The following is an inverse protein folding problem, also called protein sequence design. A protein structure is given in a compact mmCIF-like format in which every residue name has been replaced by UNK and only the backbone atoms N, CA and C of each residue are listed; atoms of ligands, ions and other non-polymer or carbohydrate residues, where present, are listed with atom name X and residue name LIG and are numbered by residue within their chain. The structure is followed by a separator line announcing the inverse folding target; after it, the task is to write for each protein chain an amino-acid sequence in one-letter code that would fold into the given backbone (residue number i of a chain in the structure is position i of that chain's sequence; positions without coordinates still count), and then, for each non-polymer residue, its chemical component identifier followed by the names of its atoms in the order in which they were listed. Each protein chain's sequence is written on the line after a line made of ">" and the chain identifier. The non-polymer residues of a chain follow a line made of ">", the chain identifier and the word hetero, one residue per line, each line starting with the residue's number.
data_IF_757867687670
#
_entry.id   IF_757867687670
#
_cell.length_a   1.000
_cell.length_b   1.000
_cell.length_c   1.000
_cell.angle_alpha   90.00
_cell.angle_beta   90.00
_cell.angle_gamma   90.00
#
_symmetry.space_group_name_H-M   'P 1'
#
loop_
_entity.id
_entity.type
_entity.pdbx_description
1 polymer ?
#
# COMPACT_ATOMS: atom_id res chain seq x y z
N UNK A 1 30.40 -11.19 6.01
CA UNK A 1 30.96 -11.73 4.68
C UNK A 1 32.73 -11.06 4.71
N UNK A 2 32.65 -9.76 3.93
CA UNK A 2 33.92 -8.62 3.82
C UNK A 2 34.55 -8.78 5.12
N UNK A 3 33.71 -8.31 6.38
CA UNK A 3 34.28 -8.13 7.77
C UNK A 3 35.09 -9.33 8.25
N UNK A 4 34.49 -10.78 7.73
CA UNK A 4 34.48 -11.71 8.40
C UNK A 4 36.19 -12.09 7.55
N UNK A 5 35.76 -12.32 6.79
CA UNK A 5 37.03 -12.57 5.53
C UNK A 5 38.35 -11.64 6.00
N UNK A 6 38.25 -10.40 5.84
CA UNK A 6 39.11 -9.57 6.53
C UNK A 6 39.20 -9.91 8.06
N UNK A 7 39.02 -10.58 9.00
CA UNK A 7 38.70 -10.28 10.05
C UNK A 7 39.49 -11.42 10.53
N UNK A 8 39.76 -13.07 9.58
CA UNK A 8 39.82 -13.86 9.59
C UNK A 8 41.24 -14.32 8.42
N UNK A 9 41.58 -13.29 7.82
CA UNK A 9 42.81 -13.18 7.55
C UNK A 9 44.00 -12.21 7.64
N UNK A 10 43.40 -11.17 8.91
CA UNK A 10 44.09 -10.55 9.81
C UNK A 10 44.58 -11.14 10.99
N UNK A 11 43.98 -11.96 11.62
CA UNK A 11 43.89 -13.06 12.60
C UNK A 11 45.35 -13.93 11.91
N UNK A 12 44.77 -14.85 10.78
CA UNK A 12 45.69 -15.46 10.24
C UNK A 12 47.27 -14.76 10.06
N UNK A 13 47.24 -13.72 9.82
CA UNK A 13 48.53 -12.41 9.53
C UNK A 13 49.33 -12.23 10.78
N UNK A 14 48.56 -11.97 11.72
CA UNK A 14 49.24 -11.98 12.67
C UNK A 14 49.79 -12.81 13.72
N UNK A 15 49.50 -14.50 13.70
CA UNK A 15 49.84 -15.35 14.30
C UNK A 15 51.37 -15.77 13.39
N UNK A 16 51.56 -15.03 11.87
CA UNK A 16 52.74 -15.70 10.87
C UNK A 16 53.96 -15.17 11.76
N UNK A 17 54.27 -13.78 12.32
CA UNK A 17 55.51 -13.51 12.75
C UNK A 17 55.77 -14.39 14.49
N UNK A 18 54.72 -14.67 14.94
CA UNK A 18 54.94 -15.28 16.03
C UNK A 18 55.50 -16.32 16.62
N UNK A 19 55.27 -17.89 14.82
CA UNK A 19 55.38 -18.52 14.57
C UNK A 19 57.29 -18.31 14.22
N UNK A 20 57.75 -17.40 13.58
CA UNK A 20 58.85 -16.77 13.12
C UNK A 20 59.80 -17.32 14.30
N UNK A 21 59.24 -16.28 15.18
CA UNK A 21 60.08 -15.77 16.44
C UNK A 21 60.08 -17.29 17.69
N UNK A 22 58.82 -18.29 17.73
CA UNK A 22 59.18 -18.85 18.37
C UNK A 22 59.91 -20.30 17.36
N UNK A 23 60.01 -20.40 16.57
CA UNK A 23 60.70 -21.38 15.69
C UNK A 23 62.06 -20.99 14.63
N UNK A 24 63.40 -19.74 15.19
CA UNK A 24 63.72 -19.52 14.31
C UNK A 24 64.28 -19.98 13.36
N UNK A 25 64.38 -21.38 13.29
CA UNK A 25 65.35 -22.54 12.51
C UNK A 25 63.98 -22.89 11.11
N UNK A 26 64.12 -22.52 9.96
CA UNK A 26 64.09 -22.91 9.09
C UNK A 26 63.89 -24.79 9.21
N UNK A 27 63.04 -25.22 10.03
CA UNK A 27 62.72 -27.04 9.92
C UNK A 27 61.28 -27.19 9.11
N UNK A 28 61.58 -27.93 8.02
CA UNK A 28 60.31 -28.44 7.57
C UNK A 28 59.18 -28.96 8.53
N UNK A 29 59.83 -29.91 9.73
CA UNK A 29 58.85 -30.31 10.75
C UNK A 29 57.89 -29.13 11.43
N UNK A 30 58.84 -28.07 11.47
CA UNK A 30 57.88 -27.08 11.98
C UNK A 30 56.48 -26.85 10.93
N UNK A 31 57.05 -26.16 10.06
CA UNK A 31 55.93 -26.15 8.64
C UNK A 31 54.72 -27.31 8.60
N UNK A 32 55.18 -28.36 8.65
CA UNK A 32 54.02 -29.64 8.14
C UNK A 32 53.18 -29.57 9.69
N UNK A 33 53.31 -29.28 10.90
CA UNK A 33 52.26 -29.54 11.75
C UNK A 33 51.95 -27.82 12.43
N UNK A 34 52.28 -26.77 11.79
CA UNK A 34 51.37 -25.71 12.08
C UNK A 34 50.97 -25.14 11.13
N UNK A 35 51.25 -25.69 9.92
CA UNK A 35 50.19 -24.66 8.37
C UNK A 35 49.07 -25.67 8.46
N UNK A 36 48.60 -26.86 8.70
CA UNK A 36 47.16 -27.34 8.76
C UNK A 36 46.41 -26.50 9.74
N UNK A 37 46.65 -26.63 10.81
CA UNK A 37 45.58 -26.31 11.41
C UNK A 37 45.04 -24.34 11.35
N UNK A 38 46.39 -23.91 11.38
CA UNK A 38 45.82 -22.37 10.24
C UNK A 38 44.70 -22.67 9.15
N UNK A 39 44.99 -23.34 8.11
CA UNK A 39 44.24 -23.28 6.75
C UNK A 39 42.70 -24.00 7.44
N UNK A 40 42.70 -24.79 8.31
CA UNK A 40 41.75 -25.63 9.01
C UNK A 40 40.87 -24.37 10.01
N UNK A 41 41.49 -23.74 10.61
CA UNK A 41 40.29 -22.47 11.55
C UNK A 41 40.45 -21.65 10.04
N UNK A 42 40.56 -21.37 9.25
CA UNK A 42 40.42 -20.23 8.18
C UNK A 42 39.20 -21.10 7.36
N UNK A 43 39.61 -22.27 7.22
CA UNK A 43 38.42 -22.76 6.05
C UNK A 43 36.85 -22.76 7.21
N UNK A 44 36.73 -23.24 8.20
CA UNK A 44 35.71 -23.28 8.63
C UNK A 44 35.50 -21.91 9.64
N UNK A 45 35.93 -20.83 9.51
CA UNK A 45 35.21 -19.38 9.82
C UNK A 45 34.87 -19.16 8.59
N UNK A 46 35.41 -19.77 7.45
CA UNK A 46 34.58 -19.00 5.87
C UNK A 46 33.51 -19.71 5.68
N UNK A 47 33.28 -21.30 5.88
CA UNK A 47 32.28 -21.76 5.94
C UNK A 47 30.65 -21.52 7.15
N UNK A 48 31.50 -20.94 8.19
CA UNK A 48 30.21 -20.09 9.03
C UNK A 48 30.10 -18.70 8.78
N UNK A 49 30.83 -18.10 7.92
CA UNK A 49 30.30 -17.01 6.86
C UNK A 49 29.44 -16.84 5.56
N UNK A 50 29.74 -17.94 5.13
CA UNK A 50 28.51 -18.65 4.12
C UNK A 50 27.26 -18.95 4.62
N UNK A 51 27.42 -19.79 5.60
CA UNK A 51 26.13 -20.31 6.44
C UNK A 51 25.22 -19.30 6.31
N UNK A 52 25.89 -18.20 7.30
CA UNK A 52 25.01 -17.17 7.71
C UNK A 52 24.64 -16.19 6.88
N UNK A 53 25.59 -16.04 5.89
CA UNK A 53 25.29 -14.88 4.34
C UNK A 53 24.17 -15.90 4.27
N UNK A 54 23.93 -16.98 3.65
CA UNK A 54 22.62 -18.01 3.13
C UNK A 54 21.45 -17.59 4.00
N UNK A 55 21.56 -17.69 5.62
CA UNK A 55 20.71 -17.40 6.42
C UNK A 55 20.25 -16.39 6.01
N UNK A 56 20.79 -14.95 6.25
CA UNK A 56 20.29 -13.88 5.78
C UNK A 56 19.94 -13.35 4.75
N UNK A 57 20.20 -14.02 3.58
CA UNK A 57 19.65 -13.95 2.41
C UNK A 57 18.20 -14.98 2.16
N UNK A 58 17.81 -16.01 2.87
CA UNK A 58 16.82 -16.43 2.99
C UNK A 58 16.27 -14.92 3.89
N UNK A 59 16.58 -14.92 4.89
CA UNK A 59 15.70 -14.12 5.45
C UNK A 59 15.17 -12.39 4.87
N UNK A 60 16.24 -12.09 4.49
CA UNK A 60 15.92 -11.14 3.44
C UNK A 60 14.89 -11.40 2.75
N UNK A 61 14.63 -12.36 1.85
CA UNK A 61 13.94 -13.09 0.96
C UNK A 61 12.91 -13.17 1.50
N UNK A 62 12.46 -13.57 2.07
CA UNK A 62 10.95 -13.65 2.96
C UNK A 62 10.70 -12.29 3.70
N UNK A 63 11.40 -11.41 4.09
CA UNK A 63 11.09 -10.21 4.75
C UNK A 63 11.07 -9.25 3.32
N UNK A 64 11.55 -9.45 2.28
CA UNK A 64 11.11 -8.20 1.01
C UNK A 64 9.96 -9.24 0.30
N UNK A 65 9.51 -10.38 0.54
CA UNK A 65 7.99 -10.98 0.13
C UNK A 65 6.96 -10.57 1.20
N UNK A 66 7.43 -10.26 2.30
CA UNK A 66 6.31 -9.72 3.23
C UNK A 66 6.04 -8.52 3.11
N UNK A 67 7.07 -7.70 2.59
CA UNK A 67 6.41 -6.36 3.15
C UNK A 67 6.36 -5.68 1.48
N UNK A 68 6.52 -6.42 0.30
CA UNK A 68 5.69 -5.83 -1.42
C UNK A 68 4.01 -6.49 -0.54
N UNK A 69 4.02 -8.12 -0.06
CA UNK A 69 2.17 -8.20 0.41
C UNK A 69 2.12 -6.82 1.12
N UNK A 70 2.27 -6.26 2.27
CA UNK A 70 1.88 -5.26 2.72
C UNK A 70 2.19 -4.02 2.24
N UNK A 71 2.62 -3.90 1.05
CA UNK A 71 2.51 -2.59 0.54
C UNK A 71 1.03 -2.91 -0.66
N UNK A 72 1.14 -4.14 -0.85
CA UNK A 72 -0.40 -4.23 -1.82
C UNK A 72 -1.43 -4.07 -1.00
N UNK A 73 -0.87 -4.68 -0.41
CA UNK A 73 -2.59 -4.41 0.87
C UNK A 73 -2.63 -3.39 1.57
N UNK A 74 -1.89 -2.49 1.70
CA UNK A 74 -1.76 -0.81 2.28
C UNK A 74 -2.26 -0.18 0.49
N UNK A 75 -1.87 -0.66 -0.26
CA UNK A 75 -2.77 0.21 -1.57
C UNK A 75 -3.92 -0.23 -2.22
N UNK A 76 -4.20 -1.63 -1.46
CA UNK A 76 -5.33 -2.09 -1.76
C UNK A 76 -6.15 -1.49 -0.66
N UNK A 77 -6.42 -1.07 0.13
CA UNK A 77 -6.68 -0.72 1.40
C UNK A 77 -6.80 0.88 1.30
N UNK A 78 -6.15 1.98 0.60
CA UNK A 78 -6.20 2.87 -0.14
C UNK A 78 -7.28 3.05 -1.00
N UNK A 79 -6.96 2.25 -1.95
CA UNK A 79 -8.24 2.14 -3.11
C UNK A 79 -9.37 1.62 -2.82
N UNK A 80 -9.54 1.00 -1.55
CA UNK A 80 -10.56 0.80 -0.88
C UNK A 80 -11.37 2.14 -0.26
N UNK A 81 -10.34 3.02 0.55
CA UNK A 81 -11.12 4.21 1.45
C UNK A 81 -11.50 5.17 0.42
N UNK A 82 -11.18 5.20 -1.02
CA UNK A 82 -11.43 6.15 -1.59
C UNK A 82 -13.40 5.64 -1.57
N UNK A 83 -13.92 5.14 -1.42
CA UNK A 83 -15.11 4.68 -1.67
C UNK A 83 -15.69 3.92 0.29
N UNK A 84 -16.37 4.48 0.37
CA UNK A 84 -17.13 4.87 1.80
C UNK A 84 -17.97 2.76 1.99
N UNK A 85 -17.44 2.34 2.33
CA UNK A 85 -18.46 0.66 2.71
C UNK A 85 -19.49 0.87 2.80
N UNK A 86 -19.48 2.29 4.10
CA UNK A 86 -21.31 2.24 4.77
C UNK A 86 -22.33 2.81 3.92
N UNK A 87 -21.76 3.73 2.75
CA UNK A 87 -22.67 4.63 1.84
C UNK A 87 -23.09 3.50 1.23
N UNK A 88 -21.80 2.44 0.60
CA UNK A 88 -22.10 1.32 -0.65
C UNK A 88 -23.39 0.31 0.38
N UNK A 89 -23.42 0.01 1.27
CA UNK A 89 -24.71 -0.76 1.78
C UNK A 89 -25.81 -0.09 2.03
N UNK A 90 -25.57 1.05 2.80
CA UNK A 90 -27.05 1.94 2.31
C UNK A 90 -27.58 2.47 1.20
N UNK A 91 -26.60 2.48 0.10
CA UNK A 91 -27.13 2.92 -0.96
C UNK A 91 -28.22 1.45 -1.89
N UNK A 92 -27.64 0.24 -1.85
CA UNK A 92 -27.97 -0.83 -2.07
C UNK A 92 -29.66 -1.38 -0.87
N UNK A 93 -29.51 -1.04 0.21
CA UNK A 93 -30.43 -0.97 0.93
C UNK A 93 -31.73 0.00 0.58
N UNK A 94 -31.24 1.40 0.32
CA UNK A 94 -32.40 1.77 -0.23
C UNK A 94 -33.00 1.67 -1.52
N UNK A 95 -31.55 1.23 -2.57
CA UNK A 95 -32.60 0.33 -3.39
C UNK A 95 -33.31 -0.19 -3.94
N UNK A 96 -32.89 -1.59 -2.72
CA UNK A 96 -34.12 -2.48 -2.12
C UNK A 96 -35.03 -2.11 -1.80
N UNK A 97 -35.36 -1.07 -0.81
CA UNK A 97 -36.58 -0.57 -0.20
C UNK A 97 -37.14 -0.01 -1.74
N UNK A 98 -36.77 0.22 -3.00
CA UNK A 98 -37.18 1.02 -3.67
C UNK A 98 -37.69 -0.08 -5.24
N UNK A 99 -37.00 -1.14 -5.29
CA UNK A 99 -37.30 -2.15 -6.05
C UNK A 99 -39.04 -2.33 -5.89
N UNK A 100 -39.82 -2.56 -4.46
CA UNK A 100 -41.57 -2.67 -4.59
C UNK A 100 -41.73 -1.38 -4.38
N UNK A 101 -41.22 -0.08 -4.10
CA UNK A 101 -42.37 0.92 -4.22
C UNK A 101 -42.03 1.97 -5.64
N UNK A 102 -41.09 1.88 -6.33
CA UNK A 102 -40.95 2.78 -7.61
C UNK A 102 -39.71 1.79 -8.15
N UNK A 103 -40.01 0.65 -9.19
CA UNK A 103 -39.20 -0.15 -9.20
C UNK A 103 -38.14 0.70 -10.88
N UNK A 104 -38.84 1.59 -11.31
CA UNK A 104 -38.49 2.50 -12.19
C UNK A 104 -37.51 3.50 -11.64
N UNK A 105 -37.51 4.06 -10.40
CA UNK A 105 -36.41 4.56 -9.66
C UNK A 105 -34.95 3.69 -9.05
N UNK A 106 -35.61 2.18 -8.69
CA UNK A 106 -34.85 1.90 -8.23
C UNK A 106 -33.59 1.57 -9.51
N UNK A 107 -33.96 1.09 -10.44
CA UNK A 107 -33.28 1.11 -11.76
C UNK A 107 -32.33 2.09 -11.99
N UNK A 108 -33.08 3.26 -12.30
CA UNK A 108 -32.57 4.46 -12.49
C UNK A 108 -30.96 4.49 -11.46
N UNK A 109 -31.43 4.20 -9.97
CA UNK A 109 -30.64 4.55 -8.83
C UNK A 109 -29.24 3.90 -8.83
N UNK A 110 -29.65 2.55 -9.19
CA UNK A 110 -28.64 1.05 -9.82
C UNK A 110 -27.59 1.72 -11.01
N UNK A 111 -28.51 2.24 -11.80
CA UNK A 111 -27.40 2.77 -13.30
C UNK A 111 -26.23 4.01 -12.46
N UNK A 112 -26.54 4.74 -11.43
CA UNK A 112 -25.94 5.96 -11.05
C UNK A 112 -24.94 5.33 -10.00
N UNK A 113 -25.12 4.44 -8.74
CA UNK A 113 -24.18 3.98 -8.63
C UNK A 113 -23.41 2.94 -9.48
N UNK A 114 -23.86 2.25 -10.70
CA UNK A 114 -22.97 1.75 -11.27
C UNK A 114 -22.04 2.64 -12.03
N UNK A 115 -22.46 3.93 -12.39
CA UNK A 115 -21.49 4.75 -13.37
C UNK A 115 -20.51 5.22 -12.25
N UNK A 116 -21.03 6.02 -10.96
CA UNK A 116 -20.23 6.06 -9.44
C UNK A 116 -19.12 5.09 -9.44
N UNK A 117 -19.34 4.09 -9.49
CA UNK A 117 -18.30 2.40 -8.81
C UNK A 117 -17.34 3.01 -10.48
N UNK A 118 -17.83 2.61 -11.37
CA UNK A 118 -17.07 2.66 -12.53
C UNK A 118 -15.77 3.99 -12.86
N UNK A 119 -16.62 4.98 -12.03
CA UNK A 119 -15.71 6.44 -12.25
C UNK A 119 -14.19 6.23 -10.98
N UNK A 120 -14.83 5.60 -9.96
CA UNK A 120 -13.84 5.33 -8.46
C UNK A 120 -12.82 4.21 -9.32
N UNK A 121 -13.02 3.51 -9.98
CA UNK A 121 -11.87 2.20 -10.54
C UNK A 121 -10.97 2.55 -11.70
N UNK A 122 -11.31 3.81 -12.56
CA UNK A 122 -10.74 3.77 -13.56
C UNK A 122 -10.41 4.91 -13.71
N UNK A 123 -10.90 5.92 -13.31
CA UNK A 123 -10.51 7.39 -13.56
C UNK A 123 -9.94 8.32 -12.53
N UNK A 124 -10.00 7.41 -10.97
CA UNK A 124 -9.02 7.72 -10.20
C UNK A 124 -8.13 7.56 -9.54
N UNK A 125 -7.50 6.44 -10.68
CA UNK A 125 -5.93 5.99 -10.71
C UNK A 125 -5.12 6.93 -11.41
N UNK A 126 -5.52 8.09 -12.60
CA UNK A 126 -4.83 9.45 -13.30
C UNK A 126 -4.84 10.55 -12.80
N UNK A 127 -2.96 10.99 -13.46
CA UNK A 127 -2.92 12.01 -12.40
C UNK A 127 -4.35 13.66 -13.12
N UNK A 128 -5.09 13.37 -14.26
CA UNK A 128 -6.06 14.72 -14.59
C UNK A 128 -7.42 13.79 -14.64
N UNK A 129 -8.24 14.30 -14.25
CA UNK A 129 -9.80 13.86 -15.62
C UNK A 129 -10.14 15.83 -15.68
N UNK A 130 -10.89 14.82 -16.80
CA UNK A 130 -11.95 16.29 -17.07
C UNK A 130 -12.68 16.58 -16.34
N UNK A 131 -12.71 17.83 -15.53
CA UNK A 131 -13.98 18.58 -14.86
C UNK A 131 -15.47 18.35 -14.98
N UNK A 132 -16.10 18.13 -16.37
CA UNK A 132 -17.13 17.09 -16.68
C UNK A 132 -17.35 16.13 -15.92
N UNK A 133 -16.40 15.13 -15.79
CA UNK A 133 -16.43 13.75 -15.44
C UNK A 133 -16.45 13.86 -13.97
N UNK A 134 -15.74 14.95 -13.27
CA UNK A 134 -15.98 14.80 -11.96
C UNK A 134 -17.42 15.38 -11.53
N UNK A 135 -17.71 16.29 -12.51
CA UNK A 135 -19.15 17.20 -12.21
C UNK A 135 -20.22 15.87 -12.16
N UNK A 136 -20.23 14.72 -13.39
CA UNK A 136 -21.08 13.70 -13.74
C UNK A 136 -21.06 12.77 -12.06
N UNK A 137 -19.99 12.78 -11.93
CA UNK A 137 -19.54 11.72 -10.52
C UNK A 137 -20.50 12.26 -9.55
N UNK A 138 -20.24 13.77 -9.29
CA UNK A 138 -20.91 14.39 -8.31
C UNK A 138 -22.51 14.49 -8.20
N UNK A 139 -22.46 14.36 -9.24
CA UNK A 139 -24.12 14.47 -9.78
C UNK A 139 -24.98 13.36 -9.21
N UNK A 140 -23.97 12.11 -9.61
CA UNK A 140 -24.43 11.00 -9.38
C UNK A 140 -24.44 10.37 -7.86
N UNK A 141 -23.44 10.95 -7.06
CA UNK A 141 -23.23 10.46 -5.32
C UNK A 141 -24.36 11.75 -4.65
N UNK A 142 -24.57 12.66 -5.00
CA UNK A 142 -25.58 13.68 -4.52
C UNK A 142 -26.70 12.54 -4.62
N UNK A 143 -27.28 12.95 -5.73
CA UNK A 143 -28.66 11.71 -6.43
C UNK A 143 -28.63 10.76 -5.09
N UNK A 144 -27.39 9.29 -5.39
CA UNK A 144 -27.74 8.83 -4.31
C UNK A 144 -27.68 8.90 -2.86
N UNK A 145 -27.06 9.87 -2.23
CA UNK A 145 -27.57 10.26 -0.67
C UNK A 145 -28.39 11.04 -0.45
N UNK A 146 -29.05 11.63 -1.72
CA UNK A 146 -30.76 12.34 -1.52
C UNK A 146 -31.86 10.99 -1.06
N UNK A 147 -31.27 9.54 -1.59
CA UNK A 147 -32.27 8.85 -1.26
C UNK A 147 -32.26 8.34 0.76
N UNK A 148 -31.40 9.11 1.06
CA UNK A 148 -31.15 8.78 2.15
C UNK A 148 -31.63 9.90 3.67
N UNK A 149 -31.74 10.94 3.04
CA UNK A 149 -32.53 12.02 3.44
C UNK A 149 -33.83 11.74 3.56
N UNK A 150 -34.20 12.03 4.58
CA UNK A 150 -35.79 12.06 5.11
C UNK A 150 -36.49 13.38 4.20
N UNK A 151 -35.81 14.41 4.16
CA UNK A 151 -35.61 16.34 3.69
C UNK A 151 -35.11 16.26 2.80
N UNK A 152 -35.33 16.01 1.62
CA UNK A 152 -34.79 16.31 0.28
C UNK A 152 -34.33 17.86 -0.03
N UNK A 153 -35.41 18.80 0.23
CA UNK A 153 -35.39 20.08 -0.03
C UNK A 153 -34.42 20.35 0.23
N UNK A 154 -33.45 20.55 1.39
CA UNK A 154 -32.29 21.36 1.85
C UNK A 154 -31.24 21.29 0.93
N UNK A 155 -30.82 20.42 0.03
CA UNK A 155 -29.73 19.89 -0.65
C UNK A 155 -29.94 20.64 -1.96
N UNK A 156 -29.19 21.92 -2.25
CA UNK A 156 -29.03 22.48 -3.34
C UNK A 156 -27.97 22.59 -4.19
N UNK A 157 -27.91 22.74 -5.39
CA UNK A 157 -26.66 22.74 -6.41
C UNK A 157 -26.82 22.91 -7.48
N UNK A 158 -25.69 23.95 -8.12
CA UNK A 158 -25.91 24.12 -9.28
C UNK A 158 -24.28 24.22 -9.67
N UNK A 159 -24.17 23.13 -10.96
CA UNK A 159 -22.87 23.56 -11.51
C UNK A 159 -22.86 24.04 -12.94
N UNK A 160 -21.91 24.78 -13.36
CA UNK A 160 -21.74 25.77 -14.40
C UNK A 160 -21.58 24.91 -15.31
N UNK A 161 -21.94 25.19 -16.41
CA UNK A 161 -21.94 24.27 -17.96
C UNK A 161 -20.88 24.62 -18.37
N UNK A 162 -20.24 23.65 -19.50
CA UNK A 162 -19.34 24.08 -20.40
C UNK A 162 -18.18 23.84 -19.89
N UNK A 163 -17.45 23.33 -18.90
CA UNK A 163 -15.69 23.42 -18.36
C UNK A 163 -14.87 22.38 -19.58
N UNK A 164 -15.78 22.28 -21.28
CA UNK A 164 -14.58 21.34 -21.85
C UNK A 164 -12.98 21.09 -21.48
N UNK A 165 -12.56 22.62 -21.28
CA UNK A 165 -10.79 22.72 -21.67
C UNK A 165 -10.57 22.20 -19.96
N UNK A 166 -11.16 21.89 -19.07
CA UNK A 166 -10.47 22.26 -17.37
C UNK A 166 -9.62 21.03 -17.35
N UNK A 167 -9.04 20.47 -16.87
CA UNK A 167 -8.72 19.40 -16.18
C UNK A 167 -8.11 19.67 -14.60
N UNK A 168 -8.73 18.49 -13.84
CA UNK A 168 -8.18 18.28 -12.59
C UNK A 168 -7.68 17.56 -11.88
N UNK A 169 -7.63 17.66 -10.36
CA UNK A 169 -7.03 15.60 -9.71
C UNK A 169 -8.38 15.28 -9.70
N UNK A 170 -8.28 13.51 -9.90
CA UNK A 170 -9.63 13.28 -9.77
C UNK A 170 -10.28 13.42 -8.09
N UNK A 171 -11.46 13.34 -7.85
CA UNK A 171 -11.92 13.29 -6.60
C UNK A 171 -11.67 14.67 -5.83
N UNK A 172 -11.55 15.76 -6.40
CA UNK A 172 -11.04 17.12 -5.52
C UNK A 172 -11.96 17.61 -5.05
N UNK A 173 -13.27 17.33 -5.12
CA UNK A 173 -14.43 17.86 -4.60
C UNK A 173 -15.23 17.33 -3.76
N UNK A 174 -15.14 15.75 -4.10
CA UNK A 174 -15.66 15.02 -3.17
C UNK A 174 -15.64 15.43 -1.55
N UNK A 175 -14.75 15.48 -1.14
CA UNK A 175 -14.70 15.72 0.72
C UNK A 175 -15.29 16.84 1.06
N UNK A 176 -15.40 18.15 0.49
CA UNK A 176 -16.47 18.95 0.54
C UNK A 176 -17.78 18.71 0.74
N UNK A 177 -18.59 17.75 -0.60
CA UNK A 177 -19.70 17.01 -0.87
C UNK A 177 -20.37 16.25 0.88
N UNK A 178 -19.46 15.41 0.61
CA UNK A 178 -19.64 14.46 1.83
C UNK A 178 -19.50 15.15 3.28
N UNK A 179 -18.76 16.01 3.39
CA UNK A 179 -18.56 16.95 4.67
C UNK A 179 -20.01 17.74 4.57
N UNK A 180 -20.68 18.42 3.90
CA UNK A 180 -22.21 19.27 4.26
C UNK A 180 -23.01 18.00 4.28
N UNK A 181 -22.79 16.87 3.47
CA UNK A 181 -24.38 15.95 3.42
C UNK A 181 -24.21 15.32 4.61
N UNK A 182 -22.69 15.09 4.88
CA UNK A 182 -23.02 14.40 6.63
C UNK A 182 -23.40 15.68 7.71
N UNK A 183 -23.15 16.34 7.22
CA UNK A 183 -23.42 17.51 8.55
C UNK A 183 -25.34 17.73 8.18
N UNK A 184 -25.59 17.67 7.27
CA UNK A 184 -26.89 17.84 7.02
C UNK A 184 -27.84 16.02 7.42
N UNK A 185 -27.43 15.19 7.34
CA UNK A 185 -27.85 14.18 8.65
C UNK A 185 -28.00 13.74 9.28
N UNK A 186 -26.59 14.51 10.03
CA UNK A 186 -26.82 14.32 11.62
C UNK A 186 -27.82 15.69 12.09
N UNK A 187 -27.88 17.29 11.63
CA UNK A 187 -29.08 17.69 11.62
C UNK A 187 -30.63 17.23 11.93
N UNK A 188 -30.87 16.30 10.78
CA UNK A 188 -32.06 15.70 10.50
C UNK A 188 -32.18 14.44 11.21
N UNK A 189 -31.35 13.56 11.63
CA UNK A 189 -31.55 12.61 12.87
C UNK A 189 -30.97 13.47 14.34
N UNK A 190 -30.87 14.35 14.61
CA UNK A 190 -30.75 14.80 16.38
C UNK A 190 -31.11 16.30 15.91
N UNK A 191 -32.35 17.00 15.89
CA UNK A 191 -33.38 17.54 15.97
C UNK A 191 -33.15 18.08 17.15
N UNK A 192 -32.59 19.60 17.44
CA UNK A 192 -32.25 20.61 18.80
C UNK A 192 -33.41 20.62 19.30
#
# INVERSE_FOLDING_TARGET
>A
MLLSIISSALITFLFLPLHILFLPEFDVFNYLVFLPPMIGTFILAQCGSLIRGFENWVDNIKLKAELETRNLKNELELLKSQINPHFLFNTLNNIDALIHKSPDDASRSLLSLSDMLRYMIYETNVENVSLNKEIEYLEHYIKLQKLRLRETEFVNYTFLQNCKDTEIAPVLFLPFVEMHLSMLQMKVNYPL
#
